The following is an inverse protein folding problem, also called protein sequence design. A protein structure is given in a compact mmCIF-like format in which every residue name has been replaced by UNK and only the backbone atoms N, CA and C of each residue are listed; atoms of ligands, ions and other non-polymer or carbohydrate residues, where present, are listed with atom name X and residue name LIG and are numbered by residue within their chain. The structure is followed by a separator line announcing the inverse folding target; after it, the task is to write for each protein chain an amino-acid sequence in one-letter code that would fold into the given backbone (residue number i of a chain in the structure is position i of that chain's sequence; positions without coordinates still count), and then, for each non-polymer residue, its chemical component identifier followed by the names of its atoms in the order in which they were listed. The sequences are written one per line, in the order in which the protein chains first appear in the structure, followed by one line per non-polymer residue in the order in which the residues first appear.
data_IF_160612341135
#
_entry.id   IF_160612341135
#
_cell.length_a   1.000
_cell.length_b   1.000
_cell.length_c   1.000
_cell.angle_alpha   90.00
_cell.angle_beta   90.00
_cell.angle_gamma   90.00
#
_symmetry.space_group_name_H-M   'P 1'
#
loop_
_entity.id
_entity.type
_entity.pdbx_description
1 polymer ?
#
# COMPACT_ATOMS: atom_id res chain seq x y z
N UNK A 1 28.27 11.61 2.47
CA UNK A 1 28.01 12.24 3.92
C UNK A 1 28.33 11.54 4.62
N UNK A 2 27.44 10.23 5.01
CA UNK A 2 28.48 9.49 6.82
C UNK A 2 29.75 8.83 6.17
N UNK A 3 30.27 8.26 5.07
CA UNK A 3 30.93 7.28 4.35
C UNK A 3 32.14 8.47 5.06
N UNK A 4 32.44 9.19 4.09
CA UNK A 4 33.60 10.41 4.04
C UNK A 4 33.86 11.20 5.36
N UNK A 5 32.73 11.36 6.25
CA UNK A 5 32.88 12.03 7.20
C UNK A 5 33.25 11.29 8.44
N UNK A 6 32.91 9.74 8.75
CA UNK A 6 32.78 8.87 9.73
C UNK A 6 33.52 7.42 9.44
N UNK A 7 33.28 7.15 8.08
CA UNK A 7 33.78 5.42 7.97
C UNK A 7 34.97 5.69 7.46
N UNK A 8 35.40 6.57 6.65
CA UNK A 8 36.56 6.11 6.05
C UNK A 8 37.78 6.78 6.90
N UNK A 9 37.53 8.05 7.80
CA UNK A 9 38.80 8.81 8.59
C UNK A 9 39.38 7.75 9.44
N UNK A 10 38.17 7.11 9.96
CA UNK A 10 38.71 5.92 11.23
C UNK A 10 39.45 5.13 10.65
N UNK A 11 39.05 4.69 9.60
CA UNK A 11 39.38 3.62 9.02
C UNK A 11 41.13 3.76 8.76
N UNK A 12 41.52 4.62 7.74
CA UNK A 12 42.28 5.23 7.80
C UNK A 12 43.57 5.68 9.05
N UNK A 13 42.59 6.05 10.40
CA UNK A 13 43.13 6.28 11.26
C UNK A 13 44.42 4.72 11.61
N UNK A 14 43.18 3.55 11.53
CA UNK A 14 44.13 2.72 11.63
C UNK A 14 44.82 1.77 10.48
N UNK A 15 45.37 2.95 9.35
CA UNK A 15 45.92 2.44 8.74
C UNK A 15 45.55 2.03 7.06
N UNK A 16 44.58 1.80 7.02
CA UNK A 16 43.94 1.24 6.02
C UNK A 16 43.40 2.45 4.89
N UNK A 17 43.97 2.24 3.51
CA UNK A 17 43.88 3.18 2.48
C UNK A 17 42.51 2.69 1.73
N UNK A 18 41.79 3.83 1.60
CA UNK A 18 40.12 3.85 1.31
C UNK A 18 40.63 2.94 -0.46
N UNK A 19 41.56 2.95 -1.07
CA UNK A 19 41.63 2.62 -2.11
C UNK A 19 42.12 1.22 -2.06
N UNK A 20 41.90 0.27 -0.49
CA UNK A 20 42.67 -0.75 -0.78
C UNK A 20 40.83 -1.62 0.06
N UNK A 21 39.69 -0.81 0.47
CA UNK A 21 38.62 -1.78 1.02
C UNK A 21 37.83 -1.76 -0.62
N UNK A 22 37.10 -2.91 -0.17
CA UNK A 22 35.60 -3.27 -0.84
C UNK A 22 34.53 -2.92 0.02
N UNK A 23 33.50 -2.11 -0.41
CA UNK A 23 31.98 -1.76 0.32
C UNK A 23 31.20 -3.14 0.17
N UNK A 24 31.55 -3.92 1.65
CA UNK A 24 30.57 -5.29 1.51
C UNK A 24 29.08 -4.34 2.09
N UNK A 25 27.76 -4.90 1.20
CA UNK A 25 26.90 -4.41 0.97
C UNK A 25 26.14 -5.32 1.61
N UNK A 26 25.51 -5.21 2.60
CA UNK A 26 24.27 -6.60 3.41
C UNK A 26 22.75 -6.02 3.00
N UNK A 27 22.26 -7.22 2.25
CA UNK A 27 20.61 -7.14 2.55
C UNK A 27 20.00 -7.91 3.34
N UNK A 28 19.13 -7.61 4.04
CA UNK A 28 18.09 -8.26 4.94
C UNK A 28 17.19 -9.29 3.80
N UNK A 29 17.26 -10.26 3.69
CA UNK A 29 16.29 -11.38 2.78
C UNK A 29 14.87 -11.89 4.44
N UNK A 30 14.24 -11.91 3.66
CA UNK A 30 12.82 -12.16 4.12
C UNK A 30 12.43 -13.71 3.71
N UNK A 31 12.19 -14.69 4.23
CA UNK A 31 11.97 -16.11 3.53
C UNK A 31 10.25 -15.94 3.31
N UNK A 32 9.88 -16.16 2.07
CA UNK A 32 9.07 -16.51 1.72
C UNK A 32 7.72 -16.38 2.79
N UNK A 33 7.42 -17.12 3.79
CA UNK A 33 6.68 -17.29 5.06
C UNK A 33 7.18 -16.55 5.94
N UNK A 34 7.89 -15.40 5.97
CA UNK A 34 7.91 -14.59 6.95
C UNK A 34 8.24 -13.01 6.67
N UNK A 35 7.99 -12.61 4.88
CA UNK A 35 7.63 -11.73 4.53
C UNK A 35 6.18 -11.39 3.81
N UNK A 36 6.59 -11.65 2.52
CA UNK A 36 4.81 -11.96 1.42
C UNK A 36 4.00 -12.87 1.95
N UNK A 37 4.01 -14.20 2.55
CA UNK A 37 2.96 -14.78 3.23
C UNK A 37 2.36 -13.97 4.28
N UNK A 38 2.41 -13.29 4.91
CA UNK A 38 1.75 -12.52 5.88
C UNK A 38 0.90 -11.87 5.24
N UNK A 39 1.31 -10.35 4.22
CA UNK A 39 0.48 -9.68 3.56
C UNK A 39 -0.45 -10.42 2.23
N UNK A 40 -0.05 -11.66 1.49
CA UNK A 40 -0.99 -12.28 0.91
C UNK A 40 -1.76 -12.96 2.23
N UNK A 41 -1.58 -13.25 3.09
CA UNK A 41 -2.76 -14.08 3.85
C UNK A 41 -3.81 -12.46 4.34
N UNK A 42 -3.45 -11.44 4.49
CA UNK A 42 -3.91 -10.17 4.71
C UNK A 42 -5.07 -10.17 4.10
N UNK A 43 -4.53 -9.77 2.33
CA UNK A 43 -5.66 -9.88 1.43
C UNK A 43 -6.40 -10.98 1.36
N UNK A 44 -6.14 -12.17 1.13
CA UNK A 44 -7.06 -12.98 1.25
C UNK A 44 -8.21 -12.78 2.01
N UNK A 45 -7.83 -12.90 3.50
CA UNK A 45 -8.58 -13.00 4.49
C UNK A 45 -9.53 -11.67 4.48
N UNK A 46 -8.82 -10.75 3.58
CA UNK A 46 -9.76 -9.66 3.68
C UNK A 46 -11.02 -9.53 2.67
N UNK A 47 -10.38 -9.81 1.27
CA UNK A 47 -11.47 -10.15 0.06
C UNK A 47 -12.67 -11.02 0.69
N UNK A 48 -11.93 -12.50 1.32
CA UNK A 48 -13.09 -13.41 1.98
C UNK A 48 -13.96 -12.68 2.56
N UNK A 49 -13.61 -11.79 4.05
CA UNK A 49 -14.48 -11.26 4.96
C UNK A 49 -15.31 -10.03 4.27
N UNK A 50 -14.97 -9.78 3.14
CA UNK A 50 -15.68 -8.46 2.11
C UNK A 50 -16.97 -9.18 1.75
N UNK A 51 -16.19 -10.38 0.93
CA UNK A 51 -17.46 -11.08 -0.43
C UNK A 51 -18.21 -12.04 0.99
N UNK A 52 -18.09 -12.60 1.98
CA UNK A 52 -19.02 -13.17 2.78
C UNK A 52 -20.40 -12.15 3.49
N UNK A 53 -19.74 -10.98 3.23
CA UNK A 53 -20.34 -10.04 4.08
C UNK A 53 -19.87 -9.88 5.93
N UNK A 54 -19.25 -11.18 6.46
CA UNK A 54 -18.94 -10.85 7.47
C UNK A 54 -18.12 -9.91 7.76
N UNK A 55 -17.50 -8.91 7.81
CA UNK A 55 -16.74 -7.71 7.78
C UNK A 55 -17.89 -6.57 7.77
N UNK A 56 -19.40 -6.72 7.90
CA UNK A 56 -20.07 -5.31 7.60
C UNK A 56 -19.81 -5.02 6.65
N UNK A 57 -19.10 -5.02 5.40
CA UNK A 57 -18.61 -4.52 4.15
C UNK A 57 -19.66 -3.65 3.56
N UNK A 58 -19.38 -2.20 4.11
CA UNK A 58 -20.11 -0.85 3.16
C UNK A 58 -19.02 -0.23 2.65
N UNK A 59 -19.67 0.41 1.65
CA UNK A 59 -18.93 1.60 0.57
C UNK A 59 -19.51 2.65 0.25
N UNK A 60 -18.94 4.02 0.57
CA UNK A 60 -19.85 4.91 0.17
C UNK A 60 -19.32 5.67 -0.95
N UNK A 61 -20.06 6.43 -1.54
CA UNK A 61 -19.47 7.40 -2.35
C UNK A 61 -19.69 8.43 -1.99
N UNK A 62 -18.27 9.31 -1.93
CA UNK A 62 -18.36 10.37 -1.03
C UNK A 62 -18.59 11.67 -2.21
N UNK A 63 -17.76 11.47 -3.21
CA UNK A 63 -18.20 12.52 -4.61
C UNK A 63 -17.81 12.14 -5.52
N UNK A 64 -18.52 12.84 -6.62
CA UNK A 64 -17.94 11.87 -8.28
C UNK A 64 -17.73 13.51 -8.44
N UNK A 65 -16.52 13.50 -9.03
CA UNK A 65 -15.82 14.91 -10.49
C UNK A 65 -16.42 14.14 -11.53
N UNK A 66 -16.31 15.59 -12.63
CA UNK A 66 -16.98 14.65 -13.83
C UNK A 66 -16.27 15.68 -14.40
N UNK A 67 -15.42 15.01 -15.35
CA UNK A 67 -14.68 15.75 -16.62
C UNK A 67 -14.71 15.29 -17.65
N UNK A 68 -15.13 16.45 -18.70
CA UNK A 68 -15.79 16.36 -20.20
C UNK A 68 -14.05 15.69 -20.89
N UNK A 69 -14.80 14.70 -21.83
CA UNK A 69 -14.34 13.91 -22.13
C UNK A 69 -13.48 14.68 -23.10
N UNK A 70 -13.20 15.61 -23.85
CA UNK A 70 -12.93 16.39 -24.52
C UNK A 70 -11.74 17.43 -24.38
N UNK A 71 -10.95 17.99 -25.94
CA UNK A 71 -9.67 19.06 -25.47
C UNK A 71 -8.23 18.25 -25.40
N UNK A 72 -8.40 16.77 -25.53
CA UNK A 72 -7.10 15.66 -24.89
C UNK A 72 -7.24 15.32 -23.29
N UNK A 73 -8.48 15.72 -22.74
CA UNK A 73 -8.33 15.22 -21.27
C UNK A 73 -8.53 13.38 -21.39
N UNK A 74 -7.90 12.83 -20.51
CA UNK A 74 -8.19 11.29 -20.77
C UNK A 74 -8.77 10.73 -19.43
N UNK A 75 -8.60 11.65 -18.12
CA UNK A 75 -9.62 11.39 -17.03
C UNK A 75 -10.54 11.94 -17.36
N UNK A 76 -11.70 11.16 -16.89
CA UNK A 76 -13.69 11.20 -17.46
C UNK A 76 -14.24 11.30 -16.23
N UNK A 77 -14.64 9.99 -15.24
CA UNK A 77 -14.70 10.58 -13.73
C UNK A 77 -13.26 9.88 -13.06
N UNK A 78 -13.40 10.96 -11.52
CA UNK A 78 -12.79 10.34 -10.39
C UNK A 78 -14.14 10.52 -9.15
N UNK A 79 -14.13 9.25 -8.73
CA UNK A 79 -15.15 8.75 -8.22
C UNK A 79 -14.05 8.37 -5.86
N UNK A 80 -14.71 9.58 -5.47
CA UNK A 80 -14.04 9.68 -4.49
C UNK A 80 -15.11 8.84 -3.14
N UNK A 81 -14.58 8.04 -2.53
CA UNK A 81 -15.28 6.82 -1.66
C UNK A 81 -14.44 5.90 -0.88
N UNK A 82 -15.32 5.58 0.44
CA UNK A 82 -14.98 5.27 1.54
C UNK A 82 -15.64 3.44 1.25
N UNK A 83 -14.35 2.81 1.76
CA UNK A 83 -14.70 0.74 2.31
C UNK A 83 -14.37 1.03 3.72
N UNK A 84 -15.61 0.85 4.31
CA UNK A 84 -15.80 0.46 5.91
C UNK A 84 -14.63 -0.93 5.63
N UNK A 85 -13.49 -1.67 6.12
CA UNK A 85 -13.21 -2.93 5.87
C UNK A 85 -12.45 -3.35 7.29
N UNK A 86 -12.13 -4.37 7.44
CA UNK A 86 -11.39 -5.04 8.35
C UNK A 86 -10.10 -4.74 8.06
N UNK A 87 -9.51 -4.23 9.84
CA UNK A 87 -8.16 -3.75 9.70
C UNK A 87 -7.04 -4.83 10.81
N UNK A 88 -6.23 -4.81 9.81
CA UNK A 88 -4.96 -5.25 10.64
C UNK A 88 -3.75 -5.07 11.42
N UNK A 89 -4.21 -3.78 11.67
CA UNK A 89 -3.14 -3.17 12.73
C UNK A 89 -3.61 -2.63 14.13
N UNK A 90 -2.80 -2.31 14.56
CA UNK A 90 -3.12 -2.36 16.42
C UNK A 90 -3.79 -1.04 16.46
N UNK A 91 -3.54 -0.24 16.15
CA UNK A 91 -4.65 1.20 15.75
C UNK A 91 -4.86 1.94 14.66
N UNK A 92 -6.07 1.90 13.66
CA UNK A 92 -6.87 2.41 12.57
C UNK A 92 -5.39 3.61 12.47
N UNK A 93 -5.50 4.02 11.13
CA UNK A 93 -4.85 4.70 10.82
C UNK A 93 -3.30 4.49 9.72
N UNK A 94 -2.75 5.69 8.80
CA UNK A 94 -0.82 5.43 8.46
C UNK A 94 -0.10 5.41 9.52
N UNK A 95 0.41 4.83 9.28
CA UNK A 95 2.02 4.49 10.11
C UNK A 95 2.11 4.06 11.50
N UNK A 96 0.54 3.20 11.60
CA UNK A 96 0.18 2.25 12.41
C UNK A 96 0.89 1.34 12.36
N UNK A 97 1.60 0.47 13.22
CA UNK A 97 1.89 -1.54 13.18
C UNK A 97 1.10 -2.02 13.08
N UNK A 98 1.67 -2.85 12.18
CA UNK A 98 0.75 -3.96 11.55
C UNK A 98 0.30 -4.91 13.03
N UNK A 99 -0.35 -5.22 13.31
CA UNK A 99 -0.75 -6.32 14.53
C UNK A 99 -0.14 -7.15 14.57
N UNK A 100 0.69 -7.70 15.70
CA UNK A 100 1.36 -8.78 15.56
C UNK A 100 1.03 -9.75 16.48
N UNK A 101 -0.69 -9.70 16.86
CA UNK A 101 -1.65 -10.60 16.99
C UNK A 101 -1.38 -11.84 15.84
N UNK A 102 -0.69 -12.92 15.99
CA UNK A 102 -0.76 -14.18 15.33
C UNK A 102 -1.52 -15.28 15.66
N UNK A 103 -2.43 -15.81 15.00
CA UNK A 103 -2.89 -17.11 15.47
C UNK A 103 -2.51 -18.23 14.30
N UNK A 104 -1.34 -19.14 14.47
CA UNK A 104 -0.72 -20.20 13.91
C UNK A 104 0.19 -19.47 13.07
N UNK A 105 0.82 -18.31 13.48
CA UNK A 105 1.95 -17.26 12.80
C UNK A 105 1.07 -16.64 11.67
N UNK A 106 -0.42 -16.38 11.08
CA UNK A 106 -0.59 -15.45 10.46
C UNK A 106 -1.20 -14.46 10.89
N UNK A 107 -1.51 -13.08 10.36
CA UNK A 107 -2.36 -11.55 10.98
C UNK A 107 -3.66 -11.83 10.95
N UNK A 108 -4.48 -11.37 12.34
CA UNK A 108 -5.51 -11.44 12.38
C UNK A 108 -6.18 -10.44 12.28
N UNK A 109 -7.59 -10.56 11.69
CA UNK A 109 -7.88 -9.07 11.78
C UNK A 109 -8.47 -8.44 13.23
N UNK A 110 -8.24 -6.99 13.78
CA UNK A 110 -8.38 -6.42 14.52
C UNK A 110 -9.50 -4.93 14.44
N UNK A 111 -10.62 -5.54 13.92
CA UNK A 111 -11.74 -4.87 14.24
C UNK A 111 -11.94 -3.97 12.59
N UNK A 112 -12.82 -2.82 12.51
CA UNK A 112 -12.68 -2.18 10.66
C UNK A 112 -12.06 -0.80 11.32
N UNK A 113 -12.31 -0.46 9.92
CA UNK A 113 -11.47 1.16 9.75
C UNK A 113 -12.22 1.42 8.47
N UNK A 114 -12.14 2.77 8.04
CA UNK A 114 -12.40 3.32 7.15
C UNK A 114 -11.30 3.82 6.04
N UNK A 115 -11.81 3.02 4.81
CA UNK A 115 -10.20 3.46 4.11
C UNK A 115 -11.08 4.47 2.80
N UNK A 116 -10.46 5.39 3.12
CA UNK A 116 -10.68 6.52 1.56
C UNK A 116 -10.02 5.92 0.32
N UNK A 117 -10.46 5.76 -0.59
CA UNK A 117 -10.10 5.43 -2.07
C UNK A 117 -10.78 6.75 -3.30
N UNK A 118 -9.52 6.64 -4.16
CA UNK A 118 -10.08 7.42 -5.41
C UNK A 118 -10.51 6.20 -6.59
N UNK A 119 -11.01 6.18 -6.80
CA UNK A 119 -11.66 5.40 -8.59
C UNK A 119 -11.00 6.18 -9.91
N UNK A 120 -10.43 6.16 -10.70
CA UNK A 120 -10.27 7.02 -11.88
C UNK A 120 -11.38 6.07 -12.91
N UNK A 121 -12.08 6.90 -13.91
CA UNK A 121 -12.55 5.95 -15.03
C UNK A 121 -11.72 7.01 -16.04
N UNK A 122 -11.16 6.62 -17.06
CA UNK A 122 -10.64 6.99 -18.17
C UNK A 122 -12.22 7.26 -18.97
N UNK A 123 -11.56 8.35 -19.94
CA UNK A 123 -12.50 9.06 -20.97
C UNK A 123 -12.89 7.87 -21.90
N UNK A 124 -12.08 6.71 -22.41
CA UNK A 124 -11.73 5.91 -23.04
C UNK A 124 -12.97 4.68 -22.54
N UNK A 125 -12.98 4.56 -20.99
CA UNK A 125 -14.19 3.61 -20.64
C UNK A 125 -15.79 3.98 -20.83
N UNK A 126 -15.74 5.45 -21.09
CA UNK A 126 -17.32 6.54 -20.78
C UNK A 126 -17.68 6.42 -21.77
N UNK A 127 -16.85 6.68 -22.95
CA UNK A 127 -17.33 6.23 -24.58
C UNK A 127 -17.43 5.28 -25.39
N UNK A 128 -16.56 4.22 -24.61
CA UNK A 128 -16.78 2.86 -25.46
C UNK A 128 -17.49 2.13 -24.94
N UNK A 129 -18.97 1.71 -24.97
CA UNK A 129 -19.75 0.85 -24.59
C UNK A 129 -19.43 -0.83 -24.10
N UNK A 130 -18.34 -0.74 -24.41
CA UNK A 130 -17.45 -2.29 -24.09
C UNK A 130 -17.27 -2.21 -22.76
N UNK A 131 -17.14 -3.68 -21.58
CA UNK A 131 -17.10 -3.84 -20.68
C UNK A 131 -15.88 -3.13 -20.70
N UNK A 132 -15.04 -2.43 -19.62
CA UNK A 132 -14.00 -1.34 -19.31
C UNK A 132 -13.30 -2.64 -17.75
N UNK A 133 -12.55 -3.42 -19.24
CA UNK A 133 -11.50 -4.20 -18.63
C UNK A 133 -10.29 -3.88 -17.83
N UNK A 134 -9.91 -3.02 -16.87
CA UNK A 134 -9.11 -2.62 -15.89
C UNK A 134 -9.82 -1.59 -15.32
N UNK A 135 -9.57 -1.28 -14.27
CA UNK A 135 -9.96 0.31 -13.32
C UNK A 135 -8.78 0.20 -12.47
N UNK A 136 -8.23 1.31 -12.22
CA UNK A 136 -7.05 2.50 -12.00
C UNK A 136 -7.71 2.22 -10.36
N UNK A 137 -7.56 2.19 -9.28
CA UNK A 137 -7.14 2.19 -7.91
C UNK A 137 -6.45 2.82 -7.19
N UNK A 138 -6.65 4.27 -7.02
CA UNK A 138 -5.68 4.92 -5.86
C UNK A 138 -5.97 4.78 -4.56
N UNK A 139 -5.36 3.95 -2.94
CA UNK A 139 -5.08 4.00 -2.19
C UNK A 139 -4.40 3.96 -1.37
N UNK A 140 -3.62 4.82 -0.16
CA UNK A 140 -2.58 5.12 0.44
C UNK A 140 -2.56 4.37 1.67
N UNK A 141 -3.50 3.42 1.70
CA UNK A 141 -3.64 2.52 3.42
C UNK A 141 -2.59 2.97 4.27
N UNK A 142 -1.83 2.28 4.47
CA UNK A 142 -0.69 2.39 5.50
C UNK A 142 0.64 3.30 5.29
N UNK A 143 0.47 3.90 3.88
CA UNK A 143 1.70 4.99 3.60
C UNK A 143 1.44 6.63 3.77
N UNK A 144 0.24 6.76 3.85
CA UNK A 144 -0.29 8.17 3.94
C UNK A 144 -1.69 8.51 4.12
N UNK A 145 -2.24 9.73 3.55
CA UNK A 145 -3.26 10.49 3.55
C UNK A 145 -3.61 10.33 1.65
N UNK A 146 -4.53 10.24 1.54
CA UNK A 146 -5.31 9.79 0.03
C UNK A 146 -4.67 11.22 -1.24
N UNK A 147 -4.20 11.92 -0.67
CA UNK A 147 -3.78 13.70 -0.99
C UNK A 147 -2.52 13.06 -1.48
#
# INVERSE_FOLDING_TARGET
ARFDLRVFPAIEAHGWNRSELQLAWEFSTASWKSGPARTQHMVGDSVERLSSGAAGARYSIDDIVREECSGGMRKGRQIWGTLHGPSYTVSPGPGSEILRVLHGGVPIANGVVDVRFVALLPCSALENASPVKYAIQFGHGLVGTRE
#
